data_IF_233018383848
#
_entry.id   IF_233018383848
#
_cell.length_a   1.000
_cell.length_b   1.000
_cell.length_c   1.000
_cell.angle_alpha   90.00
_cell.angle_beta   90.00
_cell.angle_gamma   90.00
#
_symmetry.space_group_name_H-M   'P 1'
#
loop_
_entity.id
_entity.type
_entity.pdbx_description
1 polymer ?
#
# COMPACT_ATOMS: atom_id res chain seq x y z
N UNK A 1 -15.05 -35.48 -5.91
CA UNK A 1 -15.24 -34.71 -4.45
C UNK A 1 -16.53 -34.21 -4.22
N UNK A 2 -17.03 -34.42 -3.14
CA UNK A 2 -18.27 -34.01 -2.39
C UNK A 2 -17.81 -32.38 -1.54
N UNK A 3 -18.68 -30.99 -2.28
CA UNK A 3 -18.29 -30.13 -1.80
C UNK A 3 -18.61 -30.44 -0.28
N UNK A 4 -17.47 -29.53 0.64
CA UNK A 4 -18.36 -29.43 1.98
C UNK A 4 -19.86 -29.05 2.61
N UNK A 5 -20.01 -29.10 3.10
CA UNK A 5 -21.42 -28.45 4.08
C UNK A 5 -21.19 -26.56 4.20
N UNK A 6 -22.02 -26.00 3.37
CA UNK A 6 -22.35 -24.97 3.59
C UNK A 6 -21.90 -23.87 4.83
N UNK A 7 -22.22 -24.79 6.41
CA UNK A 7 -21.53 -23.88 7.29
C UNK A 7 -20.27 -23.58 7.12
N UNK A 8 -19.10 -25.24 6.69
CA UNK A 8 -18.10 -24.95 6.66
C UNK A 8 -17.44 -23.84 5.81
N UNK A 9 -18.30 -23.76 4.58
CA UNK A 9 -17.38 -23.09 3.68
C UNK A 9 -17.86 -21.59 4.24
N UNK A 10 -18.74 -20.90 4.47
CA UNK A 10 -19.13 -19.82 5.33
C UNK A 10 -18.17 -19.04 6.60
N UNK A 11 -17.63 -20.50 7.33
CA UNK A 11 -16.34 -20.05 8.29
C UNK A 11 -15.06 -20.02 7.90
N UNK A 12 -14.89 -20.38 6.74
CA UNK A 12 -13.65 -20.99 6.04
C UNK A 12 -13.30 -19.65 5.16
N UNK A 13 -14.94 -19.00 4.49
CA UNK A 13 -14.48 -17.60 3.92
C UNK A 13 -14.62 -16.51 5.12
N UNK A 14 -15.29 -16.44 6.34
CA UNK A 14 -15.33 -15.82 7.08
C UNK A 14 -13.74 -15.08 7.75
N UNK A 15 -13.12 -16.42 7.91
CA UNK A 15 -11.39 -16.91 8.40
C UNK A 15 -10.60 -15.91 6.66
N UNK A 16 -10.87 -16.16 6.00
CA UNK A 16 -9.98 -15.04 4.83
C UNK A 16 -10.36 -14.13 4.53
N UNK A 17 -11.57 -13.43 5.20
CA UNK A 17 -11.73 -12.23 5.31
C UNK A 17 -11.12 -11.73 6.05
N UNK A 18 -11.26 -11.90 7.09
CA UNK A 18 -10.74 -11.42 8.86
C UNK A 18 -9.07 -11.50 8.62
N UNK A 19 -8.38 -12.43 8.01
CA UNK A 19 -6.96 -12.57 7.12
C UNK A 19 -6.98 -11.58 6.76
N UNK A 20 -7.14 -11.02 5.61
CA UNK A 20 -7.04 -10.64 4.26
C UNK A 20 -7.04 -9.03 4.92
N UNK A 21 -8.35 -8.50 5.91
CA UNK A 21 -8.23 -7.65 6.70
C UNK A 21 -7.59 -6.70 7.46
N UNK A 22 -7.21 -7.74 8.13
CA UNK A 22 -6.21 -7.82 9.61
C UNK A 22 -4.61 -7.68 8.71
N UNK A 23 -4.34 -7.93 7.53
CA UNK A 23 -3.39 -8.13 6.69
C UNK A 23 -2.77 -6.74 6.07
N UNK A 24 -4.19 -6.57 5.35
CA UNK A 24 -4.38 -5.08 4.86
C UNK A 24 -3.97 -3.73 5.83
N UNK A 25 -4.42 -4.33 7.36
CA UNK A 25 -4.09 -3.26 8.19
C UNK A 25 -2.51 -3.04 8.97
N UNK A 26 -2.30 -4.24 8.41
CA UNK A 26 -0.83 -4.25 9.32
C UNK A 26 0.26 -3.86 7.96
N UNK A 27 -0.15 -3.80 7.22
CA UNK A 27 0.68 -3.33 6.15
C UNK A 27 0.34 -1.56 5.94
N UNK A 28 -0.70 -1.10 5.78
CA UNK A 28 -0.87 -0.15 6.30
C UNK A 28 -0.28 0.81 7.52
N UNK A 29 -0.33 -0.10 8.83
CA UNK A 29 0.38 0.65 9.84
C UNK A 29 2.25 0.58 9.45
N UNK A 30 2.59 -0.84 8.79
CA UNK A 30 4.46 -0.68 8.50
C UNK A 30 4.76 0.32 7.61
N UNK A 31 3.77 0.49 6.59
CA UNK A 31 4.24 1.94 5.40
C UNK A 31 4.22 2.85 6.71
N UNK A 32 3.72 3.71 7.55
CA UNK A 32 3.91 4.96 8.27
C UNK A 32 4.67 4.55 8.95
N UNK A 33 4.85 3.41 9.42
CA UNK A 33 6.76 2.92 10.69
C UNK A 33 7.52 3.54 9.88
N UNK A 34 7.61 2.69 8.67
CA UNK A 34 8.75 2.56 7.78
C UNK A 34 9.19 4.00 7.58
N UNK A 35 7.64 4.98 7.13
CA UNK A 35 8.32 6.35 6.45
C UNK A 35 8.74 7.74 7.67
N UNK A 36 8.42 6.74 9.33
CA UNK A 36 8.95 7.43 10.57
C UNK A 36 10.23 7.46 10.16
N UNK A 37 10.87 6.68 10.08
CA UNK A 37 12.56 6.86 10.01
C UNK A 37 13.18 7.23 8.89
N UNK A 38 12.39 8.04 7.56
CA UNK A 38 13.45 8.51 6.57
C UNK A 38 13.60 9.99 7.42
N UNK A 39 14.88 10.18 7.17
CA UNK A 39 15.54 11.37 7.59
C UNK A 39 14.92 13.10 7.56
N UNK A 40 14.01 13.37 6.22
CA UNK A 40 12.88 14.37 6.06
C UNK A 40 11.80 14.06 6.68
N UNK A 41 11.12 13.32 7.40
CA UNK A 41 9.94 13.06 7.84
C UNK A 41 10.51 13.32 9.35
N UNK A 42 11.70 12.68 10.16
CA UNK A 42 12.35 13.26 11.53
C UNK A 42 12.53 14.80 11.56
N UNK A 43 12.76 15.51 10.25
CA UNK A 43 13.22 16.90 10.40
C UNK A 43 11.94 17.46 10.31
N UNK A 44 11.20 16.80 9.61
CA UNK A 44 9.74 17.76 9.29
C UNK A 44 9.00 17.58 10.68
N UNK A 45 9.16 16.79 11.70
CA UNK A 45 8.15 16.58 12.83
C UNK A 45 9.37 17.20 13.62
N UNK A 46 10.57 17.59 13.24
CA UNK A 46 11.27 18.25 15.20
C UNK A 46 10.96 19.95 14.29
N UNK A 47 11.37 20.31 13.52
CA UNK A 47 11.02 21.69 13.33
C UNK A 47 9.69 22.37 12.98
N UNK A 48 8.39 21.55 12.23
CA UNK A 48 7.50 21.89 11.99
C UNK A 48 7.35 23.61 11.63
N UNK A 49 7.45 23.57 10.44
CA UNK A 49 7.17 24.91 9.75
C UNK A 49 6.61 24.50 8.27
N UNK A 50 5.27 24.58 8.49
CA UNK A 50 4.32 24.43 6.51
C UNK A 50 4.70 24.94 5.82
N UNK A 51 5.50 26.04 6.29
CA UNK A 51 6.29 27.38 4.93
C UNK A 51 7.74 26.10 4.55
N UNK A 52 8.27 25.28 5.16
CA UNK A 52 9.18 24.28 4.64
C UNK A 52 9.41 23.88 3.75
N UNK A 53 10.67 23.51 2.81
CA UNK A 53 10.57 22.23 1.64
C UNK A 53 10.51 20.98 2.51
N UNK A 54 10.19 20.29 3.04
CA UNK A 54 9.96 19.46 4.30
C UNK A 54 8.33 19.15 4.13
N UNK A 55 7.85 19.84 3.65
CA UNK A 55 6.17 19.69 3.11
C UNK A 55 5.82 19.85 2.14
N UNK A 56 5.23 18.75 1.82
CA UNK A 56 3.99 19.51 0.63
C UNK A 56 2.40 19.11 0.50
N UNK A 57 2.10 20.59 0.91
CA UNK A 57 0.92 20.95 1.43
C UNK A 57 0.97 20.29 2.79
N UNK A 58 0.02 19.31 3.07
CA UNK A 58 -0.61 19.17 4.70
C UNK A 58 0.12 17.44 4.46
N UNK A 59 1.51 17.10 3.83
CA UNK A 59 2.11 15.88 3.72
C UNK A 59 3.42 16.36 3.70
N UNK A 60 4.05 15.40 4.72
CA UNK A 60 5.21 15.31 4.52
C UNK A 60 6.01 14.92 3.45
N UNK A 61 7.26 15.74 2.82
CA UNK A 61 7.91 15.60 1.33
C UNK A 61 8.77 14.68 1.30
N UNK A 62 8.73 13.42 1.75
CA UNK A 62 9.78 12.52 2.11
C UNK A 62 10.08 11.81 0.66
N UNK A 63 11.94 11.36 0.59
CA UNK A 63 12.07 10.75 -0.66
C UNK A 63 10.84 10.22 -1.51
N UNK A 64 9.78 9.32 -0.99
CA UNK A 64 8.88 8.36 -1.29
C UNK A 64 8.03 9.45 -2.21
N UNK A 65 7.98 10.26 -1.68
CA UNK A 65 6.48 11.37 -1.99
C UNK A 65 6.98 11.98 -3.16
N UNK A 66 8.28 12.40 -2.97
CA UNK A 66 9.30 13.10 -4.08
C UNK A 66 9.13 12.08 -5.16
N UNK A 67 9.67 10.90 -5.24
CA UNK A 67 9.50 9.57 -6.43
C UNK A 67 8.22 9.48 -6.85
N UNK A 68 6.92 9.51 -5.90
CA UNK A 68 5.72 9.38 -6.83
C UNK A 68 5.09 10.93 -7.36
N UNK A 69 5.78 11.76 -6.85
CA UNK A 69 4.99 13.24 -7.46
C UNK A 69 6.25 13.51 -8.70
N UNK A 70 6.94 12.85 -9.17
CA UNK A 70 8.36 13.03 -9.83
C UNK A 70 7.56 13.31 -11.21
N UNK A 71 7.90 13.88 -12.22
CA UNK A 71 7.57 13.61 -13.33
C UNK A 71 9.05 13.38 -14.37
N UNK A 72 8.99 12.94 -15.53
CA UNK A 72 9.38 13.01 -16.84
C UNK A 72 9.01 13.42 -17.97
N UNK A 73 9.72 14.14 -18.74
CA UNK A 73 9.34 14.96 -19.79
C UNK A 73 10.08 14.30 -21.02
N UNK A 74 9.30 13.92 -21.67
CA UNK A 74 9.28 12.62 -23.24
C UNK A 74 9.15 14.00 -24.34
N UNK A 75 9.58 13.88 -25.48
CA UNK A 75 9.41 15.02 -26.37
C UNK A 75 8.34 15.32 -26.58
N UNK A 76 7.58 14.62 -26.19
CA UNK A 76 6.00 15.27 -26.43
C UNK A 76 5.07 15.48 -25.06
N UNK A 77 5.12 14.51 -24.15
CA UNK A 77 4.17 14.43 -23.11
C UNK A 77 5.35 14.51 -21.51
N UNK A 78 4.56 15.01 -20.73
CA UNK A 78 5.06 14.82 -19.03
C UNK A 78 4.35 13.40 -18.58
N UNK A 79 4.98 12.82 -17.94
CA UNK A 79 4.44 11.37 -17.64
C UNK A 79 5.00 11.25 -16.26
N UNK A 80 4.00 10.61 -15.64
CA UNK A 80 4.83 10.37 -14.01
C UNK A 80 5.82 8.97 -14.26
N UNK A 81 6.60 9.01 -13.10
CA UNK A 81 7.54 8.17 -12.94
C UNK A 81 6.76 6.58 -12.66
N UNK A 82 7.76 5.63 -13.49
CA UNK A 82 6.48 4.32 -13.21
C UNK A 82 7.26 3.33 -11.96
N UNK A 83 7.02 2.18 -12.06
CA UNK A 83 7.29 1.15 -10.72
C UNK A 83 8.95 1.37 -10.56
N UNK A 84 9.28 1.35 -12.00
CA UNK A 84 11.04 0.58 -12.25
C UNK A 84 12.29 1.95 -11.70
N UNK A 85 11.43 2.79 -12.36
CA UNK A 85 11.98 4.13 -11.97
C UNK A 85 12.04 4.71 -10.60
N UNK A 86 10.71 4.66 -10.29
CA UNK A 86 10.48 4.75 -8.58
C UNK A 86 11.46 3.98 -7.85
N UNK A 87 11.89 2.77 -8.20
CA UNK A 87 12.66 1.55 -7.69
C UNK A 87 14.12 2.39 -7.85
N UNK A 88 14.28 2.51 -9.27
CA UNK A 88 15.68 3.21 -9.32
C UNK A 88 16.00 4.71 -8.16
N UNK A 89 15.22 5.47 -8.37
CA UNK A 89 15.19 6.38 -7.36
C UNK A 89 15.62 6.51 -6.10
N UNK A 90 14.44 5.38 -5.69
CA UNK A 90 14.88 5.54 -4.15
C UNK A 90 15.57 4.58 -3.60
N UNK A 91 16.58 3.63 -4.82
CA UNK A 91 18.09 2.89 -4.26
C UNK A 91 18.96 3.52 -4.62
N UNK A 92 18.91 4.63 -5.70
CA UNK A 92 20.35 5.33 -5.80
C UNK A 92 21.16 4.58 -6.29
N UNK A 93 22.27 5.30 -7.22
CA UNK A 93 23.79 4.66 -7.96
C UNK A 93 24.59 4.33 -7.12
N UNK A 94 24.55 5.78 -6.45
CA UNK A 94 25.67 5.65 -5.37
C UNK A 94 24.82 6.40 -3.73
N UNK A 95 26.01 5.83 -3.05
CA UNK A 95 25.71 6.49 -1.20
C UNK A 95 25.48 7.82 -1.24
N UNK A 96 25.48 8.62 -2.43
CA UNK A 96 25.36 10.39 -2.29
C UNK A 96 23.88 10.67 -3.38
N UNK A 97 23.91 9.67 -4.08
CA UNK A 97 22.11 10.31 -4.35
C UNK A 97 21.53 10.48 -3.23
N UNK A 98 20.98 11.92 -3.53
CA UNK A 98 19.85 12.83 -2.91
C UNK A 98 18.52 12.12 -2.85
N UNK A 99 18.41 11.21 -3.75
CA UNK A 99 17.04 10.30 -3.59
C UNK A 99 17.00 9.06 -3.21
N UNK A 100 18.08 8.76 -2.65
CA UNK A 100 18.41 7.21 -2.31
C UNK A 100 17.86 7.24 -0.95
N UNK A 101 17.09 6.12 -0.43
CA UNK A 101 16.47 6.34 1.20
C UNK A 101 16.19 4.94 1.54
N UNK A 102 16.98 3.90 2.20
CA UNK A 102 16.47 2.31 1.99
C UNK A 102 15.09 2.71 3.27
N UNK A 103 14.27 3.95 3.96
CA UNK A 103 13.31 3.67 4.52
C UNK A 103 12.18 3.59 3.69
N UNK A 104 12.29 4.61 2.54
CA UNK A 104 11.13 5.04 1.50
C UNK A 104 11.26 3.98 0.69
N UNK A 105 12.31 3.19 0.21
CA UNK A 105 12.30 1.73 -0.84
C UNK A 105 11.51 1.11 0.08
N UNK A 106 12.20 0.43 1.05
CA UNK A 106 11.03 -0.41 2.12
C UNK A 106 9.86 -0.27 2.44
N UNK A 107 9.69 1.01 2.42
CA UNK A 107 7.84 1.43 2.56
C UNK A 107 7.45 1.37 0.72
N UNK A 108 8.21 1.33 -0.33
CA UNK A 108 7.17 1.49 -1.94
C UNK A 108 7.05 -0.18 -1.75
N UNK A 109 8.22 -0.83 -0.95
CA UNK A 109 7.87 -2.15 -1.50
C UNK A 109 6.38 -2.92 -0.80
N UNK A 110 6.59 -2.24 0.54
CA UNK A 110 4.69 -2.48 1.59
C UNK A 110 3.92 -1.74 0.04
N UNK A 111 4.06 -0.73 -0.24
CA UNK A 111 2.44 -0.32 -1.13
C UNK A 111 2.26 -1.12 -2.28
N UNK A 112 3.55 -1.65 -2.54
CA UNK A 112 3.71 -3.05 -3.68
C UNK A 112 2.75 -3.83 -3.38
N UNK A 113 3.60 -4.56 -2.04
CA UNK A 113 2.63 -5.49 -1.52
C UNK A 113 0.73 -5.53 -0.94
N UNK A 114 0.55 -3.80 -0.61
CA UNK A 114 -0.19 -3.30 -0.19
C UNK A 114 -1.41 -3.73 -1.43
N UNK A 115 -1.53 -3.37 -2.72
CA UNK A 115 -1.66 -3.78 -4.24
C UNK A 115 -2.60 -5.26 -4.20
N UNK A 116 -1.69 -6.18 -3.71
CA UNK A 116 -2.34 -7.76 -3.40
C UNK A 116 -2.74 -7.90 -2.65
N UNK A 117 -2.91 -6.54 -1.27
CA UNK A 117 -3.55 -7.51 -0.58
C UNK A 117 -4.89 -7.02 -0.32
N UNK A 118 -4.88 -5.86 -1.16
CA UNK A 118 -6.39 -4.88 -1.60
C UNK A 118 -7.11 -5.92 -2.70
N UNK A 119 -6.31 -6.91 -3.79
CA UNK A 119 -6.92 -7.60 -4.22
C UNK A 119 -7.59 -8.61 -3.79
N UNK A 120 -7.07 -9.22 -2.52
CA UNK A 120 -6.89 -10.93 -1.86
C UNK A 120 -8.04 -10.38 -1.24
N UNK A 121 -7.89 -8.82 -0.09
CA UNK A 121 -9.40 -8.58 0.32
C UNK A 121 -10.44 -8.10 -0.55
N UNK A 122 -10.50 -7.53 -1.43
CA UNK A 122 -11.97 -7.93 -2.58
C UNK A 122 -12.31 -8.98 -3.16
N UNK A 123 -11.11 -9.88 -3.31
CA UNK A 123 -11.76 -11.38 -3.55
C UNK A 123 -12.58 -12.15 -2.01
N UNK A 124 -11.60 -12.03 -1.09
CA UNK A 124 -12.28 -12.65 0.29
C UNK A 124 -13.57 -11.79 0.58
N UNK A 125 -13.98 -10.63 0.13
CA UNK A 125 -15.32 -9.79 0.27
C UNK A 125 -16.54 -10.55 -0.68
N UNK A 126 -15.76 -10.78 -1.97
CA UNK A 126 -17.20 -11.53 -3.17
C UNK A 126 -17.14 -12.63 -2.42
N UNK A 127 -16.46 -13.43 -1.66
CA UNK A 127 -16.51 -14.61 -1.34
C UNK A 127 -17.85 -14.46 -0.72
N UNK A 128 -17.61 -14.42 0.64
CA UNK A 128 -18.43 -13.76 1.64
C UNK A 128 -19.61 -13.63 1.50
N UNK A 129 -20.31 -12.57 0.05
CA UNK A 129 -21.08 -12.62 -0.30
C UNK A 129 -21.94 -13.30 -1.22
N UNK A 130 -20.90 -13.79 -2.05
CA UNK A 130 -21.48 -15.20 -2.38
C UNK A 130 -21.93 -16.44 -1.88
N UNK A 131 -21.23 -16.67 -0.24
CA UNK A 131 -21.82 -17.89 0.31
C UNK A 131 -22.86 -17.15 1.00
N UNK A 132 -23.45 -16.06 1.59
CA UNK A 132 -24.10 -15.41 1.84
C UNK A 132 -25.63 -15.11 1.36
N UNK A 133 -25.90 -15.06 -0.28
CA UNK A 133 -26.52 -15.41 -1.52
C UNK A 133 -27.02 -16.54 -1.36
N UNK A 134 -25.80 -17.74 -1.19
CA UNK A 134 -26.56 -19.06 -1.19
C UNK A 134 -27.25 -19.69 0.00
N UNK A 135 -27.12 -18.53 1.23
CA UNK A 135 -27.42 -19.46 2.32
C UNK A 135 -28.60 -18.83 2.18
N UNK A 136 -29.21 -17.50 1.90
CA UNK A 136 -30.48 -16.62 1.79
C UNK A 136 -31.16 -17.96 0.79
N UNK A 137 -31.10 -18.05 -0.03
CA UNK A 137 -31.48 -18.99 -0.89
C UNK A 137 -32.28 -20.21 -0.19
N UNK A 138 -31.32 -20.71 0.60
CA UNK A 138 -31.12 -22.21 1.00
C UNK A 138 -32.37 -22.09 2.33
N UNK A 139 -32.41 -20.72 2.94
CA UNK A 139 -33.32 -20.63 3.94
C UNK A 139 -34.62 -20.37 3.37
N UNK A 140 -34.93 -19.81 2.20
CA UNK A 140 -36.42 -19.69 1.59
C UNK A 140 -37.18 -20.79 1.22
N UNK A 141 -38.57 -21.16 2.06
CA UNK A 141 -39.18 -22.36 1.50
C UNK A 141 -39.58 -22.45 0.41
#
# INVERSE_FOLDING_TARGET
MNKPPLGERAVAALIRYESAAAELTRIKKAIVTTLEKCPITIEAYKTFDDKSPLWDNSRVNHHLHQALTATVSDYCSERRLDQEEITDQLTGWDDESEGACPHCLAAWGLILARKDARQEFGNAKRLVRAIGKLAIKASQP
#
